data_IF_026204177992
#
_entry.id   IF_026204177992
#
_cell.length_a   1.000
_cell.length_b   1.000
_cell.length_c   1.000
_cell.angle_alpha   90.00
_cell.angle_beta   90.00
_cell.angle_gamma   90.00
#
_symmetry.space_group_name_H-M   'P 1'
#
loop_
_entity.id
_entity.type
_entity.pdbx_description
1 polymer ?
#
# COMPACT_ATOMS: atom_id res chain seq x y z
N UNK A 1 16.79 -35.45 -7.39
CA UNK A 1 16.90 -34.50 -6.08
C UNK A 1 16.97 -33.10 -6.34
N UNK A 2 15.17 -32.72 -6.15
CA UNK A 2 15.18 -31.12 -6.80
C UNK A 2 16.05 -30.20 -5.46
N UNK A 3 17.09 -29.63 -5.59
CA UNK A 3 17.74 -28.83 -4.96
C UNK A 3 17.29 -27.29 -4.90
N UNK A 4 16.93 -26.14 -4.09
CA UNK A 4 16.72 -24.99 -4.18
C UNK A 4 17.23 -23.64 -4.72
N UNK A 5 16.91 -23.25 -5.66
CA UNK A 5 18.17 -22.46 -6.82
C UNK A 5 18.04 -21.26 -6.41
N UNK A 6 17.16 -20.76 -5.96
CA UNK A 6 17.08 -19.06 -5.80
C UNK A 6 15.74 -19.11 -4.82
N UNK A 7 16.18 -17.99 -4.75
CA UNK A 7 14.59 -16.95 -3.71
C UNK A 7 14.96 -15.99 -4.12
N UNK A 8 13.58 -14.98 -4.69
CA UNK A 8 13.22 -13.48 -4.57
C UNK A 8 12.60 -13.29 -3.29
N UNK A 9 13.06 -12.23 -2.89
CA UNK A 9 12.66 -11.14 -1.77
C UNK A 9 12.26 -9.80 -2.54
N UNK A 10 10.96 -9.73 -1.74
CA UNK A 10 10.12 -8.01 -2.26
C UNK A 10 11.02 -7.16 -1.41
N UNK A 11 10.88 -5.86 -1.14
CA UNK A 11 11.41 -4.88 -0.25
C UNK A 11 10.79 -4.45 1.10
N UNK A 12 9.68 -3.94 0.85
CA UNK A 12 9.22 -3.43 2.12
C UNK A 12 8.32 -4.11 2.77
N UNK A 13 8.72 -4.70 3.91
CA UNK A 13 7.90 -5.43 4.83
C UNK A 13 8.81 -7.05 4.61
N UNK A 14 9.53 -7.26 3.79
CA UNK A 14 10.00 -8.29 3.59
C UNK A 14 11.91 -8.19 4.09
N UNK A 15 12.68 -7.11 3.50
CA UNK A 15 14.12 -7.39 3.47
C UNK A 15 14.22 -5.98 4.13
N UNK A 16 13.30 -4.88 4.11
CA UNK A 16 14.00 -3.53 4.61
C UNK A 16 12.35 -2.99 5.06
N UNK A 17 12.09 -1.75 6.00
CA UNK A 17 11.20 -1.10 6.61
C UNK A 17 9.98 -2.34 6.87
N UNK A 18 10.35 -2.53 8.29
CA UNK A 18 9.79 -3.13 9.33
C UNK A 18 8.07 -3.00 8.79
N UNK A 19 7.66 -3.55 8.98
CA UNK A 19 5.86 -3.12 8.61
C UNK A 19 5.73 -2.27 7.70
N UNK A 20 6.32 -1.84 6.67
CA UNK A 20 6.44 -2.03 5.58
C UNK A 20 5.54 0.21 5.72
N UNK A 21 6.19 0.55 6.42
CA UNK A 21 5.01 1.81 6.97
C UNK A 21 5.75 3.19 6.49
N UNK A 22 6.61 2.95 5.53
CA UNK A 22 7.08 3.77 4.40
C UNK A 22 5.71 4.48 3.52
N UNK A 23 5.23 3.39 2.65
CA UNK A 23 3.92 3.62 1.83
C UNK A 23 2.77 3.72 2.48
N UNK A 24 2.54 3.20 3.93
CA UNK A 24 1.47 3.11 4.54
C UNK A 24 1.52 4.94 4.78
N UNK A 25 2.75 5.32 5.48
CA UNK A 25 2.68 6.91 6.07
C UNK A 25 2.36 7.73 4.49
N UNK A 26 3.29 7.58 3.56
CA UNK A 26 3.55 8.07 2.13
C UNK A 26 1.75 8.52 1.94
N UNK A 27 1.17 7.42 2.08
CA UNK A 27 -0.90 7.80 1.04
C UNK A 27 -1.43 8.09 2.40
N UNK A 28 -1.47 7.94 3.50
CA UNK A 28 -2.19 8.28 4.39
C UNK A 28 -2.06 10.07 4.30
N UNK A 29 -0.84 10.42 4.49
CA UNK A 29 -0.05 11.27 4.12
C UNK A 29 -0.97 12.23 3.09
N UNK A 30 -1.22 11.85 1.51
CA UNK A 30 -1.17 12.06 0.48
C UNK A 30 -2.62 12.49 0.75
N UNK A 31 -4.06 11.58 1.15
CA UNK A 31 -5.37 11.59 0.95
C UNK A 31 -5.50 12.82 2.36
N UNK A 32 -4.81 12.20 3.65
CA UNK A 32 -4.95 13.51 4.55
C UNK A 32 -5.04 15.11 4.14
N UNK A 33 -4.09 15.26 3.00
CA UNK A 33 -4.16 17.07 2.89
C UNK A 33 -5.20 16.91 1.60
N UNK A 34 -5.56 15.97 1.39
CA UNK A 34 -7.05 16.80 0.82
C UNK A 34 -8.16 16.26 1.40
N UNK A 35 -8.63 16.35 2.76
CA UNK A 35 -9.29 15.98 3.97
C UNK A 35 -10.12 14.93 3.95
N UNK A 36 -9.28 13.87 3.35
CA UNK A 36 -10.20 12.69 3.00
C UNK A 36 -9.03 11.35 3.91
N UNK A 37 -9.94 11.17 5.42
CA UNK A 37 -8.51 10.52 6.34
C UNK A 37 -8.95 9.05 5.87
N UNK A 38 -7.73 8.37 5.56
CA UNK A 38 -7.82 6.74 5.57
C UNK A 38 -7.40 5.84 6.47
N UNK A 39 -8.34 4.71 6.96
CA UNK A 39 -8.00 3.90 7.90
C UNK A 39 -6.26 3.43 7.42
N UNK A 40 -5.91 2.56 8.59
CA UNK A 40 -4.55 1.48 8.03
C UNK A 40 -5.05 0.66 6.87
N UNK A 41 -6.42 -0.26 7.29
CA UNK A 41 -7.28 -1.00 6.94
C UNK A 41 -7.23 -0.51 5.21
N UNK A 42 -7.23 0.79 5.12
CA UNK A 42 -7.58 0.88 3.28
C UNK A 42 -6.20 1.24 3.08
N UNK A 43 -5.13 1.67 3.08
CA UNK A 43 -3.92 1.90 2.68
C UNK A 43 -3.18 0.25 2.54
N UNK A 44 -3.38 -0.50 3.46
CA UNK A 44 -2.89 -2.00 3.33
C UNK A 44 -3.16 -2.77 2.60
N UNK A 45 -4.84 -2.71 2.26
CA UNK A 45 -5.62 -3.70 1.59
C UNK A 45 -4.70 -4.19 -0.16
N UNK A 46 -4.15 -3.68 -0.41
CA UNK A 46 -4.02 -3.47 -2.15
C UNK A 46 -2.43 -2.87 -1.83
N UNK A 47 -1.43 -3.29 -0.91
CA UNK A 47 0.33 -3.15 -0.60
C UNK A 47 0.40 -4.50 -1.80
N UNK A 48 1.72 -3.62 -2.02
CA UNK A 48 2.53 -4.31 -3.37
C UNK A 48 2.07 -4.11 -4.79
N UNK A 49 1.15 -3.46 -5.04
CA UNK A 49 0.80 -3.43 -6.52
C UNK A 49 1.92 -1.84 -6.72
N UNK A 50 1.51 -1.28 -7.92
CA UNK A 50 2.20 -0.41 -8.66
C UNK A 50 1.73 0.53 -8.00
N UNK A 51 2.31 1.67 -7.61
CA UNK A 51 1.68 2.61 -6.90
C UNK A 51 0.54 3.49 -7.57
N UNK A 52 0.80 3.79 -9.10
CA UNK A 52 -0.58 4.01 -9.72
C UNK A 52 -1.76 3.45 -9.48
N UNK A 53 -2.00 2.14 -9.53
CA UNK A 53 -3.10 0.85 -9.23
C UNK A 53 -3.11 0.80 -7.79
N UNK A 54 -2.35 1.00 -6.75
CA UNK A 54 -2.63 1.50 -5.83
C UNK A 54 -3.62 2.69 -5.28
N UNK A 55 -3.16 3.40 -5.82
CA UNK A 55 -4.23 4.63 -5.68
C UNK A 55 -5.54 4.62 -6.28
N UNK A 56 -5.89 3.62 -7.66
CA UNK A 56 -6.79 3.72 -8.64
C UNK A 56 -7.69 3.00 -7.26
N UNK A 57 -6.93 1.97 -6.86
CA UNK A 57 -8.09 0.74 -5.69
C UNK A 57 -8.61 1.86 -4.63
N UNK A 58 -8.06 2.63 -3.94
CA UNK A 58 -7.93 3.15 -3.00
C UNK A 58 -9.33 4.21 -3.53
N UNK A 59 -9.31 4.94 -4.60
CA UNK A 59 -10.11 6.40 -4.92
C UNK A 59 -11.71 5.22 -5.19
N UNK A 60 -11.60 4.01 -5.58
CA UNK A 60 -12.79 3.18 -5.98
C UNK A 60 -13.50 2.52 -4.74
N UNK A 61 -12.60 2.91 -3.39
CA UNK A 61 -13.74 2.69 -2.56
C UNK A 61 -14.46 3.53 -2.01
N UNK A 62 -16.02 3.31 -1.71
CA UNK A 62 -16.90 3.77 -1.68
C UNK A 62 -17.01 5.00 -0.70
N UNK A 63 -16.28 5.08 0.65
CA UNK A 63 -16.05 5.97 1.42
C UNK A 63 -15.08 7.30 0.47
N UNK A 64 -14.23 6.34 0.39
CA UNK A 64 -13.19 7.71 -0.10
C UNK A 64 -14.00 8.48 -2.15
N UNK A 65 -14.42 7.31 -2.54
CA UNK A 65 -15.25 8.30 -3.64
C UNK A 65 -15.84 9.08 -3.23
N UNK A 66 -16.89 8.96 -2.35
CA UNK A 66 -17.72 9.91 -2.33
C UNK A 66 -16.93 10.85 -1.73
N UNK A 67 -15.99 11.31 -1.42
CA UNK A 67 -15.25 12.21 -0.38
C UNK A 67 -14.65 13.13 -1.41
N UNK A 68 -14.21 12.40 -2.30
CA UNK A 68 -13.19 13.27 -3.63
C UNK A 68 -13.48 13.75 -4.49
#
# INVERSE_FOLDING_TARGET
MNRLEAVIFDWAGTTVDFGSLAPVRAVTRLFANRSIPLSDADVRRDMGLFKKDHIRRILERPHVSAAW
#
